data_IF_294762204030
#
_entry.id   IF_294762204030
#
_cell.length_a   1.000
_cell.length_b   1.000
_cell.length_c   1.000
_cell.angle_alpha   90.00
_cell.angle_beta   90.00
_cell.angle_gamma   90.00
#
_symmetry.space_group_name_H-M   'P 1'
#
loop_
_entity.id
_entity.type
_entity.pdbx_description
1 polymer ?
#
# COMPACT_ATOMS: atom_id res chain seq x y z
N UNK A 1 34.89 -9.37 24.65
CA UNK A 1 34.38 -10.73 24.56
C UNK A 1 33.68 -10.77 23.12
N UNK A 2 34.44 -11.45 22.27
CA UNK A 2 34.17 -10.82 20.68
C UNK A 2 33.59 -12.02 20.29
N UNK A 3 32.33 -12.10 19.58
CA UNK A 3 31.95 -13.18 18.93
C UNK A 3 32.33 -13.50 17.37
N UNK A 4 33.06 -14.11 17.40
CA UNK A 4 34.03 -14.45 16.02
C UNK A 4 33.30 -14.40 14.93
N UNK A 5 33.16 -14.02 13.73
CA UNK A 5 32.83 -14.14 12.56
C UNK A 5 33.96 -14.59 11.71
N UNK A 6 33.77 -16.02 12.10
CA UNK A 6 34.66 -17.00 11.33
C UNK A 6 34.66 -18.13 11.50
N UNK A 7 34.04 -18.58 10.45
CA UNK A 7 34.14 -19.87 9.57
C UNK A 7 32.84 -19.79 8.54
N UNK A 8 32.89 -19.84 7.42
CA UNK A 8 32.38 -20.19 6.44
C UNK A 8 33.26 -20.11 5.39
N UNK A 9 34.44 -20.64 4.86
CA UNK A 9 34.86 -20.39 3.43
C UNK A 9 34.51 -22.08 2.93
N UNK A 10 33.25 -21.53 2.02
CA UNK A 10 33.09 -22.76 1.11
C UNK A 10 32.18 -22.11 -0.09
N UNK A 11 32.27 -21.99 -1.46
CA UNK A 11 31.94 -21.52 -2.52
C UNK A 11 31.26 -20.32 -2.87
N UNK A 12 32.00 -19.15 -3.71
CA UNK A 12 31.55 -17.83 -4.38
C UNK A 12 30.25 -18.15 -4.82
N UNK A 13 29.60 -18.83 -4.96
CA UNK A 13 28.09 -18.78 -5.60
C UNK A 13 26.94 -18.40 -4.14
N UNK A 14 27.32 -18.80 -2.76
CA UNK A 14 26.73 -18.40 -1.99
C UNK A 14 27.08 -17.00 -1.20
N UNK A 15 27.85 -16.41 -1.09
CA UNK A 15 28.05 -14.81 -0.46
C UNK A 15 27.34 -14.08 -1.90
N UNK A 16 27.46 -14.50 -3.17
CA UNK A 16 26.86 -13.67 -4.18
C UNK A 16 24.86 -13.75 -3.91
N UNK A 17 24.94 -14.89 -3.59
CA UNK A 17 23.40 -15.24 -3.67
C UNK A 17 22.78 -14.78 -1.83
N UNK A 18 24.08 -14.88 -0.74
CA UNK A 18 23.41 -13.76 0.76
C UNK A 18 23.45 -12.37 0.45
N UNK A 19 24.34 -12.17 -0.52
CA UNK A 19 24.46 -10.57 -0.67
C UNK A 19 23.29 -9.92 -1.60
N UNK A 20 22.48 -10.84 -2.20
CA UNK A 20 21.36 -10.89 -3.33
C UNK A 20 20.05 -10.54 -2.33
N UNK A 21 19.60 -11.52 -1.39
CA UNK A 21 18.93 -11.73 -0.55
C UNK A 21 18.82 -10.53 0.62
N UNK A 22 20.35 -10.28 0.90
CA UNK A 22 20.11 -9.25 1.77
C UNK A 22 19.84 -8.06 1.17
N UNK A 23 20.02 -7.75 0.14
CA UNK A 23 19.94 -6.04 -0.92
C UNK A 23 18.42 -6.29 -0.54
N UNK A 24 17.83 -7.31 -1.23
CA UNK A 24 16.67 -7.44 -1.36
C UNK A 24 15.68 -7.10 0.25
N UNK A 25 16.30 -7.90 0.79
CA UNK A 25 15.76 -7.79 2.05
C UNK A 25 16.07 -6.32 3.13
N UNK A 26 17.19 -5.31 2.82
CA UNK A 26 17.79 -4.26 3.16
C UNK A 26 16.70 -3.08 2.42
N UNK A 27 16.42 -3.29 1.55
CA UNK A 27 15.79 -2.24 0.56
C UNK A 27 14.15 -1.91 1.51
N UNK A 28 13.68 -2.61 1.73
CA UNK A 28 12.51 -2.50 2.61
C UNK A 28 12.12 -2.37 4.00
N UNK A 29 13.33 -3.24 4.63
CA UNK A 29 13.33 -3.60 6.07
C UNK A 29 14.08 -2.15 6.98
N UNK A 30 12.68 -1.23 6.90
CA UNK A 30 13.39 -0.06 7.71
C UNK A 30 13.52 -0.16 9.42
N UNK A 31 13.32 -1.72 9.62
CA UNK A 31 12.97 -1.39 10.83
C UNK A 31 13.62 -3.33 11.45
N UNK A 32 14.45 -4.06 11.12
CA UNK A 32 14.70 -5.56 11.55
C UNK A 32 13.86 -6.01 12.80
N UNK A 33 13.16 -5.57 13.46
CA UNK A 33 12.23 -5.93 14.45
C UNK A 33 10.70 -5.74 14.05
N UNK A 34 10.61 -5.51 13.09
CA UNK A 34 9.18 -5.95 12.24
C UNK A 34 9.37 -6.73 11.44
N UNK A 35 8.13 -7.67 11.81
CA UNK A 35 7.94 -9.01 10.89
C UNK A 35 8.43 -9.09 9.57
N UNK A 36 8.47 -9.60 8.40
CA UNK A 36 8.77 -9.48 7.10
C UNK A 36 6.98 -9.45 6.46
N UNK A 37 7.13 -8.56 5.99
CA UNK A 37 6.03 -8.46 5.26
C UNK A 37 5.78 -9.67 4.18
N UNK A 38 4.34 -9.96 4.12
CA UNK A 38 3.50 -11.41 3.28
C UNK A 38 4.41 -11.37 2.09
N UNK A 39 4.60 -10.63 1.31
CA UNK A 39 4.50 -10.18 -0.18
C UNK A 39 6.32 -10.20 0.26
N UNK A 40 7.02 -10.14 0.49
CA UNK A 40 8.67 -10.06 0.47
C UNK A 40 9.25 -10.77 0.60
N UNK A 41 8.67 -12.28 1.10
CA UNK A 41 9.39 -13.99 0.90
C UNK A 41 9.06 -14.42 -0.32
N UNK A 42 7.60 -14.03 -0.62
CA UNK A 42 7.22 -14.53 -2.41
C UNK A 42 8.13 -13.97 -3.59
N UNK A 43 8.25 -12.32 -3.44
CA UNK A 43 8.84 -11.68 -4.15
C UNK A 43 10.03 -12.17 -4.44
N UNK A 44 11.10 -12.61 -3.47
CA UNK A 44 12.45 -12.73 -3.23
C UNK A 44 12.54 -14.29 -3.61
N UNK A 45 11.77 -15.38 -3.41
CA UNK A 45 11.33 -16.40 -4.17
C UNK A 45 11.32 -16.47 -5.70
N UNK A 46 10.00 -15.59 -6.50
CA UNK A 46 10.29 -15.42 -7.74
C UNK A 46 11.15 -14.63 -8.16
N UNK A 47 11.60 -13.78 -7.89
CA UNK A 47 12.46 -13.13 -8.59
C UNK A 47 14.11 -13.73 -8.90
N UNK A 48 14.40 -14.53 -7.63
CA UNK A 48 15.69 -15.51 -7.44
C UNK A 48 15.42 -16.70 -7.92
N UNK A 49 14.20 -17.16 -8.64
CA UNK A 49 14.03 -18.66 -9.11
C UNK A 49 14.04 -19.57 -7.67
N UNK A 50 13.76 -19.15 -6.56
CA UNK A 50 14.08 -20.29 -4.95
C UNK A 50 12.98 -20.62 -4.94
N UNK A 51 13.04 -21.93 -4.22
CA UNK A 51 12.35 -22.55 -3.43
C UNK A 51 11.57 -21.61 -2.17
N UNK A 52 10.42 -21.42 -1.92
CA UNK A 52 10.09 -20.77 -0.73
C UNK A 52 9.97 -21.18 0.29
N UNK A 53 10.65 -22.13 1.30
CA UNK A 53 11.44 -22.93 1.90
C UNK A 53 12.58 -22.27 2.27
N UNK A 54 13.40 -22.47 1.01
CA UNK A 54 14.69 -22.21 1.36
C UNK A 54 14.84 -20.77 1.59
N UNK A 55 14.09 -19.67 0.67
CA UNK A 55 14.01 -17.69 1.52
C UNK A 55 13.38 -17.95 2.89
N UNK A 56 12.59 -18.89 3.11
CA UNK A 56 11.86 -18.74 4.57
C UNK A 56 12.89 -19.35 5.62
N UNK A 57 13.82 -20.15 5.14
CA UNK A 57 15.04 -20.99 6.11
C UNK A 57 15.95 -19.59 6.27
N UNK A 58 16.56 -18.91 5.06
CA UNK A 58 17.14 -18.29 5.27
C UNK A 58 17.05 -17.05 6.27
N UNK A 59 15.66 -16.44 5.99
CA UNK A 59 15.06 -15.47 6.76
C UNK A 59 15.15 -15.81 8.39
N UNK A 60 14.70 -17.12 8.66
CA UNK A 60 15.09 -17.65 10.12
C UNK A 60 16.68 -17.90 10.34
N UNK A 61 17.75 -18.28 9.95
CA UNK A 61 18.85 -18.36 9.77
C UNK A 61 19.61 -16.79 10.37
N UNK A 62 19.03 -15.37 9.51
CA UNK A 62 19.53 -14.01 9.75
C UNK A 62 19.11 -13.73 11.12
N UNK A 63 17.83 -14.49 11.91
CA UNK A 63 17.36 -13.74 12.89
C UNK A 63 16.04 -13.10 12.89
N UNK A 64 15.19 -12.84 11.60
CA UNK A 64 14.43 -12.92 11.20
C UNK A 64 13.46 -13.68 11.64
N UNK A 65 11.87 -13.20 11.67
CA UNK A 65 10.73 -13.75 12.26
C UNK A 65 9.77 -14.29 10.83
N UNK A 66 9.76 -15.31 9.77
CA UNK A 66 8.79 -15.38 8.67
C UNK A 66 7.61 -15.20 8.63
N UNK A 67 6.38 -14.13 8.32
CA UNK A 67 5.21 -14.54 8.30
C UNK A 67 4.39 -15.71 8.28
N UNK A 68 3.76 -16.05 8.72
CA UNK A 68 2.92 -18.10 8.94
C UNK A 68 2.21 -18.15 7.64
N UNK A 69 3.17 -18.06 6.59
CA UNK A 69 2.45 -18.45 5.42
C UNK A 69 2.25 -19.97 4.93
N UNK A 70 0.94 -20.10 4.94
CA UNK A 70 0.23 -21.89 5.00
C UNK A 70 0.39 -21.59 3.08
N UNK A 71 -0.11 -20.84 2.65
CA UNK A 71 -0.44 -21.47 1.14
C UNK A 71 1.02 -19.84 0.15
N UNK A 72 1.14 -21.00 -1.09
CA UNK A 72 1.72 -19.70 -1.99
C UNK A 72 0.99 -18.75 -2.52
N UNK A 73 1.63 -17.64 -2.85
CA UNK A 73 0.67 -16.26 -3.27
C UNK A 73 1.07 -16.29 -4.88
N UNK A 74 0.03 -16.05 -5.55
CA UNK A 74 -0.26 -16.16 -6.77
C UNK A 74 0.53 -14.70 -6.66
N UNK A 75 0.67 -14.74 -8.63
CA UNK A 75 0.99 -12.60 -8.96
C UNK A 75 -0.10 -12.01 -8.70
N UNK A 76 -1.02 -12.57 -8.94
CA UNK A 76 -2.44 -11.65 -8.37
C UNK A 76 -2.34 -11.05 -7.29
N UNK A 77 -2.12 -12.34 -6.46
CA UNK A 77 -2.07 -12.15 -4.72
C UNK A 77 -0.76 -10.77 -4.46
N UNK A 78 0.25 -10.68 -5.67
CA UNK A 78 1.49 -10.16 -5.08
C UNK A 78 1.18 -8.29 -5.41
N UNK A 79 0.02 -8.63 -6.90
CA UNK A 79 0.01 -7.54 -7.46
C UNK A 79 -1.15 -6.79 -5.75
N UNK A 80 -2.15 -7.86 -5.62
CA UNK A 80 -3.06 -7.14 -4.53
C UNK A 80 -2.70 -6.65 -2.86
N UNK A 81 -1.73 -7.24 -2.58
CA UNK A 81 -1.05 -7.10 -1.12
C UNK A 81 0.25 -5.83 -1.38
N UNK A 82 0.73 -5.55 -2.73
CA UNK A 82 1.51 -4.58 -2.74
C UNK A 82 0.60 -3.14 -2.95
N UNK A 83 1.40 -1.56 -1.99
CA UNK A 83 0.82 -0.82 -1.48
C UNK A 83 0.44 -0.14 -3.28
N UNK A 84 1.31 -0.58 -4.10
CA UNK A 84 1.13 0.13 -5.40
C UNK A 84 0.32 -0.52 -6.36
N UNK A 85 -0.08 -1.57 -5.73
CA UNK A 85 -0.68 -2.33 -6.84
C UNK A 85 -0.15 -2.95 -8.27
N UNK A 86 1.51 -3.21 -8.23
CA UNK A 86 1.93 -3.57 -9.53
C UNK A 86 3.17 -4.52 -9.17
N UNK A 87 2.61 -5.66 -8.27
CA UNK A 87 2.91 -6.47 -7.90
C UNK A 87 4.69 -6.35 -6.90
N UNK A 88 4.78 -5.32 -6.68
CA UNK A 88 6.40 -5.20 -6.07
C UNK A 88 6.29 -4.04 -4.91
N UNK A 89 7.41 -4.28 -3.83
CA UNK A 89 7.10 -3.35 -2.65
C UNK A 89 6.83 -2.03 -2.75
N UNK A 90 6.17 -1.19 -2.10
CA UNK A 90 6.29 -1.57 -0.71
C UNK A 90 5.04 -2.82 -0.04
N UNK A 91 5.03 -3.33 0.64
CA UNK A 91 4.59 -4.38 0.66
C UNK A 91 3.22 -4.06 2.01
N UNK A 92 1.55 -4.09 1.73
CA UNK A 92 0.94 -4.15 2.58
C UNK A 92 1.02 -5.00 3.67
N UNK A 93 1.19 -3.93 5.40
CA UNK A 93 1.41 -4.79 6.33
C UNK A 93 0.20 -5.64 6.70
N UNK A 94 0.43 -6.80 7.37
CA UNK A 94 -0.66 -7.51 7.96
C UNK A 94 -1.06 -7.53 9.32
N UNK A 95 -0.31 -7.02 10.01
CA UNK A 95 -0.59 -6.31 11.18
C UNK A 95 -1.51 -4.78 11.55
N UNK A 96 -1.38 -4.32 10.27
CA UNK A 96 -1.95 -3.33 10.08
C UNK A 96 -3.77 -3.64 9.54
N UNK A 97 -4.87 -3.01 9.65
CA UNK A 97 -6.03 -2.87 8.97
C UNK A 97 -5.85 -2.04 7.79
N UNK A 98 -6.69 -3.28 6.45
CA UNK A 98 -6.55 -3.16 5.40
C UNK A 98 -7.47 -1.63 4.87
N UNK A 99 -7.20 -0.40 4.42
CA UNK A 99 -8.08 0.44 4.54
C UNK A 99 -9.10 0.46 3.22
N UNK A 100 -10.15 1.46 3.42
CA UNK A 100 -10.69 1.24 2.12
C UNK A 100 -10.50 1.71 0.90
N UNK A 101 -9.44 2.65 1.16
CA UNK A 101 -8.97 3.18 -0.57
C UNK A 101 -7.98 1.87 -0.73
N UNK A 102 -7.67 0.86 -0.17
CA UNK A 102 -7.25 0.46 -1.14
C UNK A 102 -8.04 -0.41 -2.06
N UNK A 103 -9.08 -0.72 -1.72
CA UNK A 103 -10.18 -1.60 -2.08
C UNK A 103 -10.44 -0.22 -3.43
N UNK A 104 -10.42 0.88 -3.44
CA UNK A 104 -10.92 1.80 -4.64
C UNK A 104 -10.25 1.70 -5.94
N UNK A 105 -8.43 1.41 -5.24
CA UNK A 105 -7.47 1.49 -5.79
C UNK A 105 -7.44 0.33 -6.50
N UNK A 106 -7.84 -0.64 -6.23
CA UNK A 106 -7.15 -2.30 -6.73
C UNK A 106 -8.87 -2.07 -7.73
N UNK A 107 -10.23 -2.15 -7.48
CA UNK A 107 -11.31 -1.52 -8.08
C UNK A 107 -10.78 -0.71 -9.42
N UNK A 108 -10.12 0.41 -9.36
CA UNK A 108 -9.50 1.67 -10.46
C UNK A 108 -8.10 0.29 -11.21
N UNK A 109 -7.64 0.03 -10.52
CA UNK A 109 -6.54 -0.21 -11.79
C UNK A 109 -6.20 -2.14 -12.21
N UNK A 110 -6.90 -2.50 -11.04
CA UNK A 110 -7.11 -4.20 -11.46
C UNK A 110 -8.46 -4.50 -11.73
N UNK A 111 -8.91 -3.75 -12.01
CA UNK A 111 -10.54 -3.71 -12.18
C UNK A 111 -11.45 -4.84 -11.38
N UNK A 112 -11.11 -5.31 -10.26
CA UNK A 112 -10.91 -5.95 -9.19
C UNK A 112 -12.41 -5.55 -8.28
N UNK A 113 -13.74 -6.42 -8.16
CA UNK A 113 -14.90 -5.90 -7.62
C UNK A 113 -14.49 -5.66 -5.71
N UNK A 114 -14.77 -5.47 -5.07
CA UNK A 114 -14.30 -4.88 -3.50
C UNK A 114 -14.67 -5.72 -2.63
N UNK A 115 -15.99 -6.57 -2.96
CA UNK A 115 -15.84 -8.25 -2.48
C UNK A 115 -14.91 -8.97 -2.70
N UNK A 116 -14.35 -8.79 -3.84
CA UNK A 116 -13.38 -10.07 -4.51
C UNK A 116 -11.98 -9.35 -3.53
N UNK A 117 -11.67 -8.24 -3.58
CA UNK A 117 -10.75 -7.97 -2.81
C UNK A 117 -10.67 -8.16 -1.44
N UNK A 118 -11.60 -8.17 -0.70
CA UNK A 118 -11.81 -8.30 0.52
C UNK A 118 -11.75 -9.85 0.88
N UNK A 119 -12.32 -10.47 0.10
CA UNK A 119 -12.42 -11.77 0.79
C UNK A 119 -11.07 -12.73 0.30
N UNK A 120 -10.53 -12.03 -1.31
CA UNK A 120 -8.98 -12.42 -0.91
C UNK A 120 -8.16 -12.00 0.06
N UNK A 121 -8.44 -10.77 0.30
CA UNK A 121 -7.13 -10.04 1.24
C UNK A 121 -7.22 -10.76 2.64
N UNK A 122 -8.61 -10.91 3.30
CA UNK A 122 -9.07 -12.02 4.68
C UNK A 122 -8.55 -13.34 3.98
N UNK A 123 -8.42 -14.02 2.82
CA UNK A 123 -7.96 -15.14 3.04
C UNK A 123 -6.47 -15.47 3.13
N UNK A 124 -5.71 -14.02 2.51
CA UNK A 124 -4.55 -14.35 3.65
C UNK A 124 -3.93 -13.57 4.59
N UNK A 125 -5.11 -12.96 5.34
CA UNK A 125 -4.83 -12.85 6.81
C UNK A 125 -4.98 -11.52 7.34
N UNK A 126 -4.80 -10.33 5.79
CA UNK A 126 -5.24 -8.91 6.36
C UNK A 126 -6.71 -9.03 6.87
N UNK A 127 -6.73 -7.64 8.11
CA UNK A 127 -7.81 -7.70 8.61
C UNK A 127 -8.55 -6.04 7.65
N UNK A 128 -9.86 -5.52 7.88
CA UNK A 128 -10.35 -4.78 7.26
C UNK A 128 -10.47 -3.50 8.03
N UNK A 129 -10.47 -2.57 7.87
CA UNK A 129 -10.82 -1.39 8.52
C UNK A 129 -11.81 -0.90 8.79
N UNK A 130 -13.10 -1.31 8.13
CA UNK A 130 -14.37 -1.08 7.82
C UNK A 130 -15.20 -2.35 8.20
N UNK A 131 -16.29 -2.39 9.01
CA UNK A 131 -17.34 -3.45 8.46
C UNK A 131 -18.34 -3.87 6.96
N UNK A 132 -18.67 -2.04 6.39
CA UNK A 132 -19.17 -2.16 5.56
C UNK A 132 -18.38 -1.96 3.73
N UNK A 133 -18.58 -1.97 2.38
CA UNK A 133 -17.94 -1.94 1.59
C UNK A 133 -18.42 -0.58 1.38
N UNK A 134 -16.98 0.08 0.80
CA UNK A 134 -17.30 1.14 0.34
C UNK A 134 -18.22 1.22 -0.81
N UNK A 135 -18.88 2.42 -0.75
CA UNK A 135 -20.14 2.40 -2.05
C UNK A 135 -19.39 2.76 -2.93
N UNK A 136 -18.46 1.96 -4.11
CA UNK A 136 -17.93 2.05 -5.47
C UNK A 136 -19.05 1.90 -6.90
N UNK A 137 -20.81 1.53 -6.19
CA UNK A 137 -21.63 1.59 -7.46
C UNK A 137 -21.18 2.71 -8.44
N UNK A 138 -20.36 3.83 -8.31
CA UNK A 138 -20.16 4.98 -9.22
C UNK A 138 -18.78 4.95 -9.86
N UNK A 139 -18.51 4.05 -11.14
CA UNK A 139 -17.08 4.21 -12.36
C UNK A 139 -16.92 5.88 -12.17
N UNK A 140 -17.58 6.83 -12.56
CA UNK A 140 -16.86 7.78 -12.08
C UNK A 140 -15.97 8.92 -11.46
N UNK A 141 -16.22 7.95 -9.70
CA UNK A 141 -15.46 8.44 -8.41
C UNK A 141 -13.94 7.88 -8.64
N UNK A 142 -13.53 7.02 -9.89
CA UNK A 142 -12.26 6.82 -9.91
C UNK A 142 -11.37 8.16 -10.33
N UNK A 143 -12.03 8.77 -10.84
CA UNK A 143 -11.40 9.98 -11.17
C UNK A 143 -11.36 11.35 -10.26
N UNK A 144 -12.26 11.12 -8.88
CA UNK A 144 -11.89 11.83 -8.01
C UNK A 144 -10.90 11.79 -7.11
N UNK A 145 -10.58 10.30 -7.03
CA UNK A 145 -9.34 10.16 -5.95
C UNK A 145 -7.56 9.64 -6.60
N UNK A 146 -7.76 10.66 -8.21
CA UNK A 146 -6.86 10.97 -9.03
C UNK A 146 -6.52 12.15 -8.35
N UNK A 147 -5.14 12.36 -8.38
CA UNK A 147 -5.06 13.71 -8.10
C UNK A 147 -4.18 14.32 -9.38
N UNK A 148 -5.02 15.56 -9.78
CA UNK A 148 -4.72 15.72 -11.33
C UNK A 148 -2.81 16.68 -11.52
N UNK A 149 -2.74 16.87 -10.19
CA UNK A 149 -1.51 17.45 -10.69
C UNK A 149 0.12 16.50 -10.74
N UNK A 150 -0.48 14.82 -9.67
CA UNK A 150 0.64 14.20 -10.07
C UNK A 150 0.36 12.68 -11.07
N UNK A 151 -0.79 12.56 -10.93
CA UNK A 151 -1.80 11.47 -11.29
C UNK A 151 -1.65 10.19 -10.10
N UNK A 152 -1.33 10.62 -8.80
CA UNK A 152 -1.18 9.47 -8.25
C UNK A 152 -2.49 9.61 -7.67
N UNK A 153 -3.26 8.56 -6.21
CA UNK A 153 -4.35 8.28 -5.63
C UNK A 153 -4.13 9.41 -4.42
N UNK A 154 -5.49 9.91 -4.20
CA UNK A 154 -5.13 10.32 -2.58
C UNK A 154 -4.57 9.49 -1.94
N UNK A 155 -3.75 10.08 -1.11
CA UNK A 155 -3.37 9.62 0.03
C UNK A 155 -4.85 9.80 1.31
N UNK A 156 -5.20 8.80 1.79
CA UNK A 156 -6.36 8.72 2.71
C UNK A 156 -5.95 9.23 4.01
N UNK A 157 -4.49 9.43 4.38
CA UNK A 157 -4.47 9.23 5.95
C UNK A 157 -4.23 10.93 5.74
N UNK A 158 -3.93 11.71 4.61
CA UNK A 158 -4.07 12.97 4.31
C UNK A 158 -4.70 13.78 4.15
N UNK A 159 -5.49 14.59 4.94
CA UNK A 159 -6.35 15.30 4.47
C UNK A 159 -6.46 16.17 3.24
N UNK A 160 -7.75 15.99 2.39
CA UNK A 160 -7.79 16.19 0.53
C UNK A 160 -7.74 17.86 0.92
N UNK A 161 -7.20 17.91 0.12
CA UNK A 161 -6.68 19.13 -0.03
C UNK A 161 -7.84 20.62 -1.31
N UNK A 162 -7.92 21.18 -0.56
CA UNK A 162 -9.28 22.21 -1.26
C UNK A 162 -8.48 22.69 -2.37
N UNK A 163 -7.33 22.52 -3.00
CA UNK A 163 -6.99 22.70 -4.39
C UNK A 163 -7.57 21.52 -4.96
N UNK A 164 -7.77 20.28 -4.87
CA UNK A 164 -8.13 18.87 -5.26
C UNK A 164 -9.64 19.29 -5.85
N UNK A 165 -10.10 19.27 -4.27
CA UNK A 165 -11.55 19.34 -4.26
C UNK A 165 -12.13 20.71 -5.14
N UNK A 166 -11.62 22.03 -5.44
CA UNK A 166 -11.87 22.74 -6.64
C UNK A 166 -11.70 22.23 -7.82
N UNK A 167 -10.52 21.65 -7.61
CA UNK A 167 -10.36 21.05 -9.15
C UNK A 167 -11.47 19.98 -9.82
N UNK A 168 -11.40 18.90 -9.03
CA UNK A 168 -12.66 18.01 -8.98
C UNK A 168 -14.11 18.33 -9.57
N UNK A 169 -15.04 19.28 -8.39
CA UNK A 169 -15.81 20.24 -8.41
C UNK A 169 -15.88 20.91 -10.15
N UNK A 170 -14.90 21.31 -10.47
CA UNK A 170 -14.41 22.39 -12.37
C UNK A 170 -14.91 20.87 -12.62
N UNK A 171 -14.29 19.91 -13.03
CA UNK A 171 -14.14 19.01 -14.36
C UNK A 171 -15.34 17.95 -14.13
N UNK A 172 -16.12 17.97 -12.85
CA UNK A 172 -17.09 17.28 -13.03
C UNK A 172 -18.71 18.17 -13.15
N UNK A 173 -18.03 19.31 -13.17
CA UNK A 173 -19.60 20.49 -13.22
C UNK A 173 -20.29 20.24 -11.76
N UNK A 174 -19.63 19.88 -10.54
CA UNK A 174 -20.55 19.68 -9.75
C UNK A 174 -20.33 20.73 -8.38
N UNK A 175 -21.68 20.55 -7.48
CA UNK A 175 -20.79 21.49 -6.20
C UNK A 175 -19.65 20.87 -5.37
N UNK A 176 -18.79 21.59 -4.99
CA UNK A 176 -17.43 21.14 -4.12
C UNK A 176 -18.34 20.80 -2.59
N UNK A 177 -19.39 21.02 -2.70
CA UNK A 177 -20.30 20.47 -1.60
C UNK A 177 -20.55 18.37 -1.50
N UNK A 178 -21.03 18.25 -3.05
CA UNK A 178 -21.05 17.05 -3.29
C UNK A 178 -20.21 16.38 -3.42
N UNK A 179 -18.57 16.78 -3.98
CA UNK A 179 -17.91 16.54 -4.44
C UNK A 179 -16.98 15.81 -3.02
N UNK A 180 -16.84 16.48 -2.03
CA UNK A 180 -16.49 16.65 -0.77
C UNK A 180 -17.62 15.32 0.16
N UNK A 181 -18.68 15.22 0.02
CA UNK A 181 -19.39 13.92 0.72
C UNK A 181 -19.24 12.85 -0.11
N UNK A 182 -18.96 13.09 -1.36
CA UNK A 182 -18.67 11.62 -1.71
C UNK A 182 -17.31 11.17 -1.81
N UNK A 183 -16.33 12.11 -1.68
CA UNK A 183 -15.04 11.49 -1.17
C UNK A 183 -15.17 11.41 0.13
N UNK A 184 -15.90 11.60 1.07
CA UNK A 184 -16.40 11.06 2.18
C UNK A 184 -16.36 10.03 2.58
N UNK A 185 -17.59 9.90 1.69
CA UNK A 185 -18.12 8.29 1.96
C UNK A 185 -17.16 7.03 0.64
N UNK A 186 -16.58 7.88 0.16
CA UNK A 186 -15.35 7.19 -0.07
C UNK A 186 -14.22 6.52 0.79
N UNK A 187 -14.21 7.55 1.78
CA UNK A 187 -13.27 7.18 2.87
C UNK A 187 -12.40 8.16 3.05
N UNK A 188 -12.21 9.20 2.43
CA UNK A 188 -11.17 10.14 3.05
C UNK A 188 -11.59 11.24 3.40
N UNK A 189 -10.52 11.59 4.01
CA UNK A 189 -10.42 12.45 5.20
C UNK A 189 -10.94 13.76 4.62
N UNK A 190 -11.91 14.45 4.40
CA UNK A 190 -11.98 16.01 4.53
C UNK A 190 -12.58 16.51 5.09
N UNK A 191 -11.60 17.87 5.01
CA UNK A 191 -11.06 18.67 6.14
C UNK A 191 -12.75 19.90 5.81
N UNK A 192 -12.99 20.35 7.18
CA UNK A 192 -14.08 21.55 6.84
C UNK A 192 -13.52 22.72 6.18
N UNK A 193 -14.55 22.66 5.46
CA UNK A 193 -14.60 23.48 4.29
C UNK A 193 -14.92 24.68 4.30
N UNK A 194 -15.66 25.51 5.18
CA UNK A 194 -15.81 26.62 5.57
C UNK A 194 -14.38 27.57 6.45
N UNK A 195 -14.11 26.57 7.13
CA UNK A 195 -12.63 26.91 7.84
C UNK A 195 -11.35 26.49 6.98
N UNK A 196 -11.01 26.14 5.94
CA UNK A 196 -10.37 25.78 5.13
C UNK A 196 -10.58 26.82 3.90
N UNK A 197 -11.39 27.58 3.37
CA UNK A 197 -11.95 28.63 2.46
C UNK A 197 -11.94 30.04 3.15
N UNK A 198 -12.16 30.09 4.79
CA UNK A 198 -11.12 30.79 5.56
C UNK A 198 -10.14 31.12 5.80
N UNK A 199 -9.11 30.28 6.15
CA UNK A 199 -7.67 30.14 6.18
C UNK A 199 -7.44 30.74 4.77
N UNK A 200 -7.73 30.10 3.40
CA UNK A 200 -7.06 30.66 2.37
C UNK A 200 -7.28 31.82 1.71
N UNK A 201 -8.70 32.36 2.31
CA UNK A 201 -9.02 33.91 1.83
C UNK A 201 -7.99 34.72 2.57
N UNK A 202 -7.61 34.34 4.35
CA UNK A 202 -6.81 34.88 4.86
C UNK A 202 -5.76 35.29 4.02
N UNK A 203 -5.11 34.73 3.35
CA UNK A 203 -3.68 34.57 2.68
C UNK A 203 -3.67 35.25 0.90
N UNK A 204 -5.21 35.88 1.06
CA UNK A 204 -4.93 36.37 -0.44
C UNK A 204 -4.77 37.75 -0.46
N UNK A 205 -3.68 38.15 -0.50
CA UNK A 205 -2.91 39.47 -0.92
C UNK A 205 -4.43 40.64 -0.88
N UNK A 206 -4.86 41.21 -0.44
CA UNK A 206 -5.60 42.12 -0.41
C UNK A 206 -4.71 43.78 -1.15
N UNK A 207 -5.60 43.79 -2.50
CA UNK A 207 -4.84 45.27 -3.04
C UNK A 207 -4.75 46.50 -1.93
N UNK A 208 -3.49 47.26 -1.76
CA UNK A 208 -4.04 48.28 -0.78
C UNK A 208 -4.26 49.72 -2.02
#
# INVERSE_FOLDING_TARGET
MGVGLDKFVTYTGEIKFADRIDNLLLEDIDDTNKPIALGHLHYIAQELDLDIDEVTQYVVNVGLTPPNVRRELSTDDLELISVDLDGRGPWLDTRLPVQPHHLIKAYADLYLPPEQVVARLTSLGFRMAFAELPDLTGFPDLTLLRQASTGLYLDPDKPVTLAHLVHASRRRSEPITDVAERLQKLGMKVPDLATTVRNAMARVPREN
#
